data_IF_575910427804
#
_entry.id   IF_575910427804
#
_cell.length_a   1.000
_cell.length_b   1.000
_cell.length_c   1.000
_cell.angle_alpha   90.00
_cell.angle_beta   90.00
_cell.angle_gamma   90.00
#
_symmetry.space_group_name_H-M   'P 1'
#
loop_
_entity.id
_entity.type
_entity.pdbx_description
1 polymer ?
#
# COMPACT_ATOMS: atom_id res chain seq x y z
N UNK A 1 -16.65 37.65 0.57
CA UNK A 1 -16.10 36.11 1.13
C UNK A 1 -15.04 35.41 0.20
N UNK A 2 -14.08 35.63 0.33
CA UNK A 2 -12.80 34.62 -0.52
C UNK A 2 -11.97 34.16 0.38
N UNK A 3 -11.91 34.79 1.60
CA UNK A 3 -11.61 34.16 2.79
C UNK A 3 -11.66 32.52 2.98
N UNK A 4 -12.95 32.53 2.92
CA UNK A 4 -13.59 30.84 3.19
C UNK A 4 -12.77 29.80 2.07
N UNK A 5 -13.14 30.34 0.84
CA UNK A 5 -12.73 28.87 -0.37
C UNK A 5 -11.39 28.87 0.24
N UNK A 6 -10.20 29.39 0.27
CA UNK A 6 -8.97 29.30 0.50
C UNK A 6 -8.47 28.41 1.83
N UNK A 7 -9.07 28.59 2.79
CA UNK A 7 -9.43 27.61 3.78
C UNK A 7 -9.67 25.82 3.59
N UNK A 8 -11.03 26.01 2.88
CA UNK A 8 -11.23 25.02 2.45
C UNK A 8 -10.25 24.30 1.39
N UNK A 9 -9.96 24.99 0.20
CA UNK A 9 -8.74 24.02 -0.25
C UNK A 9 -7.53 23.93 0.37
N UNK A 10 -7.18 24.27 1.20
CA UNK A 10 -6.06 24.19 2.26
C UNK A 10 -6.78 22.39 3.44
N UNK A 11 -7.38 22.62 3.75
CA UNK A 11 -7.86 21.59 4.55
C UNK A 11 -8.13 20.58 3.39
N UNK A 12 -8.43 20.46 2.23
CA UNK A 12 -9.01 19.12 1.21
C UNK A 12 -7.49 18.88 1.12
N UNK A 13 -6.79 20.15 0.61
CA UNK A 13 -5.17 19.29 0.36
C UNK A 13 -4.52 18.44 1.60
N UNK A 14 -4.33 18.89 2.50
CA UNK A 14 -4.00 18.26 3.60
C UNK A 14 -4.78 16.76 3.93
N UNK A 15 -5.98 16.88 3.90
CA UNK A 15 -6.82 15.57 4.08
C UNK A 15 -6.74 14.80 2.93
N UNK A 16 -6.23 14.83 1.50
CA UNK A 16 -5.90 13.77 0.69
C UNK A 16 -4.27 13.48 0.64
N UNK A 17 -3.46 14.58 1.32
CA UNK A 17 -2.27 14.22 1.57
C UNK A 17 -1.89 12.89 2.79
N UNK A 18 -3.18 12.95 3.60
CA UNK A 18 -3.04 11.82 4.69
C UNK A 18 -3.11 10.60 4.20
N UNK A 19 -4.53 10.47 3.10
CA UNK A 19 -5.03 9.94 2.76
C UNK A 19 -3.83 8.51 1.70
N UNK A 20 -3.31 9.59 0.84
CA UNK A 20 -2.42 9.21 0.17
C UNK A 20 -1.42 8.48 1.14
N UNK A 21 -0.80 8.74 1.90
CA UNK A 21 0.11 8.20 2.49
C UNK A 21 -0.42 7.54 3.72
N UNK A 22 -1.69 7.48 3.58
CA UNK A 22 -2.42 6.04 4.33
C UNK A 22 -2.12 4.55 3.23
N UNK A 23 -2.29 5.15 1.86
CA UNK A 23 -2.41 4.46 0.95
C UNK A 23 -1.37 3.54 0.69
N UNK A 24 -0.63 4.63 0.68
CA UNK A 24 0.84 4.14 0.48
C UNK A 24 1.50 3.19 1.99
N UNK A 25 0.83 3.18 3.04
CA UNK A 25 1.89 2.26 4.36
C UNK A 25 0.81 0.89 3.73
N UNK A 26 -0.43 0.97 3.52
CA UNK A 26 -1.31 -0.60 3.65
C UNK A 26 -0.28 -0.80 2.15
N UNK A 27 -0.03 -0.31 1.00
CA UNK A 27 1.02 -1.31 0.03
C UNK A 27 2.16 -2.01 0.63
N UNK A 28 2.86 -0.81 1.18
CA UNK A 28 4.09 -1.26 1.83
C UNK A 28 3.91 -2.32 2.67
N UNK A 29 2.70 -2.22 3.90
CA UNK A 29 2.77 -3.62 4.57
C UNK A 29 2.39 -4.57 3.95
N UNK A 30 1.82 -4.75 2.54
CA UNK A 30 1.23 -6.29 2.22
C UNK A 30 2.34 -6.64 1.01
N UNK A 31 3.62 -5.43 0.83
CA UNK A 31 4.63 -5.96 -0.07
C UNK A 31 5.25 -6.87 1.06
N UNK A 32 5.41 -6.23 2.15
CA UNK A 32 6.21 -6.71 3.35
C UNK A 32 5.82 -7.93 3.59
N UNK A 33 4.50 -7.95 3.90
CA UNK A 33 4.25 -9.53 4.76
C UNK A 33 4.13 -10.70 3.40
N UNK A 34 4.15 -10.14 2.66
CA UNK A 34 4.20 -11.10 1.49
C UNK A 34 5.48 -11.93 1.37
N UNK A 35 6.69 -10.40 1.32
CA UNK A 35 8.12 -10.83 1.43
C UNK A 35 8.78 -11.90 2.45
N UNK A 36 7.86 -11.31 3.43
CA UNK A 36 8.30 -12.47 5.23
C UNK A 36 7.92 -13.80 4.91
N UNK A 37 6.59 -13.85 4.40
CA UNK A 37 6.12 -15.16 3.67
C UNK A 37 6.75 -15.83 3.15
N UNK A 38 7.43 -15.61 1.97
CA UNK A 38 8.64 -16.04 1.44
C UNK A 38 9.77 -16.31 1.22
N UNK A 39 10.08 -15.51 2.80
CA UNK A 39 11.58 -16.13 3.10
C UNK A 39 11.29 -16.73 4.01
N UNK A 40 9.83 -16.92 5.12
CA UNK A 40 9.76 -17.74 5.95
C UNK A 40 9.77 -19.53 4.94
N UNK A 41 9.24 -19.35 3.79
CA UNK A 41 9.00 -20.51 2.73
C UNK A 41 9.81 -20.98 2.35
N UNK A 42 10.70 -20.48 1.54
CA UNK A 42 12.13 -20.63 1.59
C UNK A 42 13.32 -20.80 2.67
N UNK A 43 13.22 -20.51 4.33
CA UNK A 43 13.98 -20.91 5.20
C UNK A 43 13.40 -22.13 5.63
N UNK A 44 11.73 -23.21 5.15
CA UNK A 44 11.53 -23.85 5.21
C UNK A 44 11.79 -25.36 4.14
N UNK A 45 11.78 -24.68 2.83
CA UNK A 45 12.42 -25.47 1.60
C UNK A 45 13.11 -25.39 0.85
N UNK A 46 14.22 -24.49 1.34
CA UNK A 46 15.63 -24.26 0.88
C UNK A 46 15.11 -23.69 -1.06
N UNK A 47 14.35 -23.30 -1.31
CA UNK A 47 13.87 -22.53 -2.93
C UNK A 47 13.36 -21.58 -2.49
N UNK A 48 13.96 -20.51 -3.47
CA UNK A 48 13.45 -19.09 -3.44
C UNK A 48 12.64 -19.29 -4.97
N UNK A 49 11.45 -19.25 -4.86
CA UNK A 49 10.60 -18.94 -5.80
C UNK A 49 9.99 -17.50 -5.45
N UNK A 50 10.06 -16.32 -6.10
CA UNK A 50 10.12 -14.92 -5.78
C UNK A 50 9.39 -14.85 -7.24
N UNK A 51 7.92 -14.78 -7.52
CA UNK A 51 7.41 -14.46 -9.45
C UNK A 51 7.44 -12.95 -8.69
N UNK A 52 7.55 -11.48 -9.77
CA UNK A 52 7.23 -10.11 -10.23
C UNK A 52 5.57 -10.41 -10.13
N UNK A 53 5.14 -11.28 -10.74
CA UNK A 53 3.13 -11.21 -10.51
C UNK A 53 2.94 -11.30 -8.75
N UNK A 54 3.82 -11.96 -8.29
CA UNK A 54 2.99 -11.70 -6.83
C UNK A 54 3.05 -11.04 -6.39
N UNK A 55 4.44 -10.27 -6.62
CA UNK A 55 4.56 -8.72 -5.94
C UNK A 55 3.30 -7.93 -6.56
N UNK A 56 3.41 -7.49 -7.31
CA UNK A 56 1.89 -7.14 -8.17
C UNK A 56 0.80 -7.05 -7.40
N UNK A 57 0.35 -8.09 -7.42
CA UNK A 57 -0.51 -9.02 -6.59
C UNK A 57 -0.64 -8.49 -5.22
N UNK A 58 0.60 -8.73 -4.61
CA UNK A 58 0.60 -7.88 -2.82
C UNK A 58 0.05 -6.97 -2.95
N UNK A 59 0.60 -5.67 -3.67
CA UNK A 59 0.49 -4.50 -4.13
C UNK A 59 -0.57 -4.05 -4.53
N UNK A 60 -0.67 -5.07 -5.53
CA UNK A 60 -2.52 -4.74 -5.77
C UNK A 60 -3.78 -4.83 -4.44
N UNK A 61 -3.35 -6.30 -3.81
CA UNK A 61 -4.35 -6.39 -2.47
C UNK A 61 -4.27 -5.61 -1.30
N UNK A 62 -2.96 -4.99 -1.19
CA UNK A 62 -2.68 -3.37 -0.09
C UNK A 62 -3.10 -1.94 -0.87
N UNK A 63 -3.11 -1.85 -2.31
CA UNK A 63 -3.53 -0.75 -2.65
C UNK A 63 -5.43 -0.69 -3.24
N UNK A 64 -5.86 -2.09 -2.84
CA UNK A 64 -7.15 -1.95 -3.64
C UNK A 64 -8.01 -2.32 -2.48
N UNK A 65 -7.20 -3.23 -1.51
CA UNK A 65 -8.42 -3.99 -0.44
C UNK A 65 -9.82 -4.01 -0.39
N UNK A 66 -9.86 -5.26 -1.43
CA UNK A 66 -10.78 -6.01 -1.54
C UNK A 66 -12.04 -5.61 -2.82
N UNK A 67 -11.73 -5.34 -3.91
CA UNK A 67 -12.51 -5.36 -4.95
C UNK A 67 -13.67 -6.96 -5.65
N UNK A 68 -12.69 -8.03 -4.85
CA UNK A 68 -13.81 -9.16 -5.06
C UNK A 68 -13.71 -9.44 -3.61
#
# INVERSE_FOLDING_TARGET
MKYSFRVVIGKFIICSSILLLCFIGMILAAIITKLTFVALAWFQSGIFEVLWSDIVYAAQLGGLGGAY
#
